data_IF_889013449408
#
_entry.id   IF_889013449408
#
_cell.length_a   1.000
_cell.length_b   1.000
_cell.length_c   1.000
_cell.angle_alpha   90.00
_cell.angle_beta   90.00
_cell.angle_gamma   90.00
#
_symmetry.space_group_name_H-M   'P 1'
#
loop_
_entity.id
_entity.type
_entity.pdbx_description
1 polymer ?
#
# COMPACT_ATOMS: atom_id res chain seq x y z
N UNK A 1 9.65 -15.90 0.53
CA UNK A 1 8.65 -15.61 1.52
C UNK A 1 7.69 -15.41 0.58
N UNK A 2 6.07 -15.50 1.05
CA UNK A 2 5.50 -15.99 0.29
C UNK A 2 4.79 -14.59 -0.09
N UNK A 3 3.81 -14.99 -1.40
CA UNK A 3 3.45 -13.57 -1.69
C UNK A 3 2.68 -12.70 -0.92
N UNK A 4 1.49 -13.89 -0.32
CA UNK A 4 0.33 -12.93 0.64
C UNK A 4 1.34 -12.42 1.75
N UNK A 5 2.62 -13.07 1.81
CA UNK A 5 3.36 -11.88 2.95
C UNK A 5 3.55 -10.81 2.92
N UNK A 6 4.21 -10.30 1.86
CA UNK A 6 4.61 -9.40 0.97
C UNK A 6 3.46 -9.03 0.82
N UNK A 7 2.58 -8.47 0.49
CA UNK A 7 1.35 -8.05 0.74
C UNK A 7 0.75 -7.32 1.78
N UNK A 8 0.60 -8.18 2.71
CA UNK A 8 0.38 -8.05 3.62
C UNK A 8 1.13 -6.91 4.72
N UNK A 9 2.63 -7.18 4.60
CA UNK A 9 3.61 -6.34 4.80
C UNK A 9 3.53 -4.94 4.33
N UNK A 10 3.12 -4.71 3.13
CA UNK A 10 2.72 -3.54 2.63
C UNK A 10 1.67 -2.68 3.01
N UNK A 11 0.63 -3.52 3.40
CA UNK A 11 -1.05 -3.49 3.79
C UNK A 11 -0.52 -2.78 5.48
N UNK A 12 0.55 -3.36 5.95
CA UNK A 12 0.73 -2.68 7.52
C UNK A 12 1.38 -1.53 7.36
N UNK A 13 1.95 -1.74 6.62
CA UNK A 13 3.23 -0.30 6.94
C UNK A 13 2.15 1.05 6.08
N UNK A 14 1.58 0.62 5.16
CA UNK A 14 0.84 2.07 4.87
C UNK A 14 -0.41 1.89 6.14
N UNK A 15 -0.64 1.29 6.75
CA UNK A 15 -1.72 1.69 8.31
C UNK A 15 -0.78 2.17 9.01
N UNK A 16 0.48 2.04 9.24
CA UNK A 16 1.72 2.70 10.51
C UNK A 16 1.68 3.68 9.37
N UNK A 17 1.57 3.94 8.25
CA UNK A 17 2.12 5.74 7.46
C UNK A 17 0.62 6.06 7.67
N UNK A 18 -0.10 6.18 7.52
CA UNK A 18 -2.09 6.64 7.81
C UNK A 18 -2.03 7.05 9.14
N UNK A 19 -1.78 6.12 10.46
CA UNK A 19 -2.18 6.57 11.70
C UNK A 19 -0.89 7.26 12.28
N UNK A 20 0.45 7.23 12.09
CA UNK A 20 1.47 8.06 12.30
C UNK A 20 1.20 9.83 11.31
N UNK A 21 0.47 9.90 10.38
CA UNK A 21 -0.11 10.92 9.40
C UNK A 21 -1.12 11.16 10.81
N UNK A 22 -2.16 10.79 10.63
CA UNK A 22 -3.31 11.19 11.15
C UNK A 22 -2.88 12.00 12.76
N UNK A 23 -2.08 11.06 13.29
CA UNK A 23 -1.64 11.87 14.77
C UNK A 23 -0.61 13.43 14.49
N UNK A 24 0.52 13.66 13.41
CA UNK A 24 0.56 14.69 12.85
C UNK A 24 -0.19 15.87 12.48
N UNK A 25 -1.25 15.12 11.92
CA UNK A 25 -2.53 16.30 11.03
C UNK A 25 -3.31 16.75 12.25
N UNK A 26 -3.23 16.37 13.20
CA UNK A 26 -4.02 16.11 14.06
C UNK A 26 -3.81 17.70 14.92
N UNK A 27 -2.36 18.01 15.36
CA UNK A 27 -1.62 19.30 15.63
C UNK A 27 -0.63 19.88 14.58
N UNK A 28 -0.80 19.65 13.34
CA UNK A 28 -0.45 20.25 12.40
C UNK A 28 -1.15 20.37 11.35
N UNK A 29 -2.03 20.96 10.77
CA UNK A 29 -2.96 21.33 9.76
C UNK A 29 -2.96 22.28 9.12
N UNK A 30 -2.05 23.15 8.48
CA UNK A 30 -1.30 24.12 8.33
C UNK A 30 -1.77 23.55 6.26
N UNK A 31 -1.61 25.04 5.99
CA UNK A 31 -1.39 24.86 4.59
C UNK A 31 0.14 23.56 3.92
N UNK A 32 1.11 24.14 4.79
CA UNK A 32 2.31 23.08 4.25
C UNK A 32 2.01 21.93 4.71
N UNK A 33 1.31 21.77 6.00
CA UNK A 33 0.72 20.11 5.83
C UNK A 33 0.10 19.33 5.03
N UNK A 34 -1.24 20.22 4.40
CA UNK A 34 -1.60 20.28 2.74
C UNK A 34 -1.02 19.69 2.05
N UNK A 35 -0.01 20.69 1.56
CA UNK A 35 0.94 20.32 1.00
C UNK A 35 1.43 18.83 0.85
N UNK A 36 1.89 18.43 1.96
CA UNK A 36 3.12 17.29 2.29
C UNK A 36 2.27 15.88 2.00
N UNK A 37 0.85 16.45 2.49
CA UNK A 37 -0.33 15.30 2.46
C UNK A 37 -0.25 14.79 0.73
N UNK A 38 -0.42 15.70 -0.06
CA UNK A 38 -0.63 15.78 -1.58
C UNK A 38 0.91 15.58 -1.70
N UNK A 39 1.64 15.75 -1.79
CA UNK A 39 3.22 15.75 -2.06
C UNK A 39 3.85 14.01 -1.63
N UNK A 40 3.35 13.64 -0.62
CA UNK A 40 4.07 12.44 -0.03
C UNK A 40 2.93 11.38 0.43
N UNK A 41 1.88 11.90 0.97
CA UNK A 41 0.80 10.56 1.77
C UNK A 41 -0.05 9.82 0.72
N UNK A 42 -0.74 10.45 -0.02
CA UNK A 42 -1.71 10.38 -1.33
C UNK A 42 -0.77 9.58 -2.29
N UNK A 43 0.25 9.83 -2.72
CA UNK A 43 0.86 9.62 -3.73
C UNK A 43 1.36 7.99 -3.47
N UNK A 44 1.86 8.19 -2.03
CA UNK A 44 2.67 6.72 -1.32
C UNK A 44 1.53 5.60 -1.28
N UNK A 45 0.04 6.19 -0.55
CA UNK A 45 -0.91 5.22 -0.75
C UNK A 45 -1.45 4.65 -1.93
N UNK A 46 -1.61 5.74 -3.23
CA UNK A 46 -2.26 5.27 -4.27
C UNK A 46 -0.81 3.97 -5.11
N UNK A 47 0.42 4.34 -4.63
CA UNK A 47 1.05 3.13 -5.21
C UNK A 47 1.47 1.82 -4.60
N UNK A 48 0.93 1.79 -3.32
CA UNK A 48 0.93 0.86 -2.67
C UNK A 48 -0.17 -0.19 -3.07
N UNK A 49 -1.32 0.44 -2.99
CA UNK A 49 -3.12 0.27 -3.42
C UNK A 49 -2.61 -0.36 -5.13
N UNK A 50 -1.88 0.03 -6.31
CA UNK A 50 -1.72 -0.50 -6.92
C UNK A 50 -0.28 -1.77 -6.92
N UNK A 51 0.37 -1.27 -6.07
CA UNK A 51 0.97 -2.54 -6.18
C UNK A 51 0.67 -4.10 -5.75
N UNK A 52 -0.34 -3.62 -3.84
CA UNK A 52 -1.16 -5.00 -4.38
C UNK A 52 -1.67 -5.26 -4.72
N UNK A 53 -2.35 -4.46 -5.86
CA UNK A 53 -3.82 -5.10 -6.92
C UNK A 53 -2.93 -6.08 -8.03
N UNK A 54 -1.23 -5.64 -8.11
CA UNK A 54 -0.32 -6.28 -9.38
C UNK A 54 -0.02 -7.49 -8.58
N UNK A 55 -0.33 -7.38 -7.01
CA UNK A 55 0.83 -8.63 -6.69
C UNK A 55 -0.77 -9.72 -6.45
N UNK A 56 -1.57 -9.65 -6.23
CA UNK A 56 -2.98 -10.14 -6.54
C UNK A 56 -2.91 -10.97 -8.22
N UNK A 57 -2.88 -9.94 -8.88
CA UNK A 57 -2.80 -10.25 -10.32
C UNK A 57 -2.07 -11.51 -10.31
N UNK A 58 -0.48 -11.29 -10.25
CA UNK A 58 0.46 -12.28 -10.64
C UNK A 58 0.10 -13.73 -9.40
N UNK A 59 -0.30 -13.50 -8.74
CA UNK A 59 -0.91 -15.34 -7.72
C UNK A 59 -1.54 -15.77 -8.31
N UNK A 60 -2.50 -14.94 -9.15
CA UNK A 60 -3.71 -15.54 -10.06
C UNK A 60 -3.13 -16.26 -11.09
N UNK A 61 -2.23 -15.42 -11.53
CA UNK A 61 -1.54 -15.96 -13.22
C UNK A 61 -0.41 -17.24 -12.82
N UNK A 62 -0.18 -17.06 -11.56
CA UNK A 62 0.61 -18.30 -11.32
C UNK A 62 -0.22 -19.46 -11.00
N UNK A 63 -1.23 -19.42 -10.07
CA UNK A 63 -2.01 -20.13 -10.07
C UNK A 63 -2.68 -20.87 -10.99
N UNK A 64 -3.23 -20.33 -11.97
CA UNK A 64 -3.84 -20.85 -13.19
C UNK A 64 -2.33 -21.22 -14.37
N UNK A 65 -1.30 -21.12 -14.28
CA UNK A 65 -0.20 -21.77 -14.77
C UNK A 65 0.17 -23.30 -13.85
N UNK A 66 0.08 -22.88 -12.75
CA UNK A 66 0.24 -24.70 -11.86
C UNK A 66 -0.92 -25.40 -12.43
N UNK A 67 -2.46 -25.10 -12.44
CA UNK A 67 -3.68 -25.99 -12.51
C UNK A 67 -3.39 -26.32 -14.43
N UNK A 68 -2.64 -25.23 -15.04
CA UNK A 68 -2.47 -25.70 -16.75
C UNK A 68 -1.25 -27.19 -16.43
N UNK A 69 -0.59 -27.21 -15.68
CA UNK A 69 0.54 -28.09 -15.42
C UNK A 69 -0.06 -29.49 -14.94
N UNK A 70 -1.34 -29.59 -14.31
CA UNK A 70 -1.62 -30.82 -13.80
C UNK A 70 -2.67 -31.20 -14.96
#
# INVERSE_FOLDING_TARGET
MSQAAGKGILADAVGVLHHAWHRCHSAWNDSTATKFEQEFISPIESAARQAGDAMDRLQSVCDEAKRACE
#
